data_IF_580385653577
#
_entry.id   IF_580385653577
#
_cell.length_a   1.000
_cell.length_b   1.000
_cell.length_c   1.000
_cell.angle_alpha   90.00
_cell.angle_beta   90.00
_cell.angle_gamma   90.00
#
_symmetry.space_group_name_H-M   'P 1'
#
loop_
_entity.id
_entity.type
_entity.pdbx_description
1 polymer ?
#
# COMPACT_ATOMS: atom_id res chain seq x y z
N UNK A 1 27.07 18.58 -26.39
CA UNK A 1 27.28 17.17 -25.18
C UNK A 1 26.54 15.81 -25.80
N UNK A 2 27.14 15.03 -25.49
CA UNK A 2 26.88 13.80 -26.01
C UNK A 2 25.21 13.36 -25.17
N UNK A 3 24.97 13.46 -26.54
CA UNK A 3 23.44 12.82 -26.02
C UNK A 3 23.47 11.42 -25.66
N UNK A 4 22.61 11.58 -24.35
CA UNK A 4 22.91 10.28 -23.12
C UNK A 4 21.27 9.98 -23.26
N UNK A 5 20.67 8.52 -23.29
CA UNK A 5 19.49 7.80 -23.07
C UNK A 5 19.27 7.19 -22.29
N UNK A 6 18.47 7.53 -21.39
CA UNK A 6 17.57 7.05 -20.36
C UNK A 6 17.11 5.81 -20.47
N UNK A 7 17.89 4.34 -19.98
CA UNK A 7 17.08 3.88 -19.53
C UNK A 7 16.65 2.87 -18.33
N UNK A 8 14.91 2.21 -18.64
CA UNK A 8 14.44 1.56 -17.26
C UNK A 8 15.30 0.17 -17.34
N UNK A 9 15.85 0.11 -16.59
CA UNK A 9 16.14 -1.88 -16.22
C UNK A 9 15.77 -2.14 -14.58
N UNK A 10 15.24 -3.20 -15.33
CA UNK A 10 15.37 -3.73 -13.91
C UNK A 10 16.50 -4.58 -12.64
N UNK A 11 16.16 -4.66 -11.41
CA UNK A 11 17.52 -4.98 -10.65
C UNK A 11 17.63 -6.07 -11.16
N UNK A 12 17.64 -7.37 -11.66
CA UNK A 12 17.50 -8.88 -12.22
C UNK A 12 18.34 -8.32 -13.44
N UNK A 13 18.23 -7.43 -14.44
CA UNK A 13 18.83 -7.13 -15.17
C UNK A 13 20.14 -6.52 -15.51
N UNK A 14 20.59 -5.73 -14.46
CA UNK A 14 21.58 -4.64 -14.52
C UNK A 14 22.99 -5.28 -14.98
N UNK A 15 23.03 -6.70 -14.92
CA UNK A 15 24.64 -7.41 -15.06
C UNK A 15 24.84 -7.22 -16.78
N UNK A 16 23.36 -7.51 -17.46
CA UNK A 16 23.09 -7.93 -18.69
C UNK A 16 23.00 -6.18 -19.31
N UNK A 17 22.70 -5.65 -18.86
CA UNK A 17 22.57 -3.68 -19.40
C UNK A 17 23.97 -3.35 -18.92
N UNK A 18 24.48 -3.61 -18.42
CA UNK A 18 26.48 -2.98 -17.77
C UNK A 18 27.10 -4.13 -18.94
N UNK A 19 26.86 -4.90 -19.71
CA UNK A 19 27.48 -5.55 -20.13
C UNK A 19 27.64 -5.54 -21.50
N UNK A 20 26.18 -5.11 -22.43
CA UNK A 20 25.74 -4.30 -23.25
C UNK A 20 26.18 -2.46 -23.57
N UNK A 21 27.06 -2.34 -22.42
CA UNK A 21 27.25 -1.07 -22.77
C UNK A 21 26.71 -0.07 -21.49
N UNK A 22 25.63 -0.07 -21.20
CA UNK A 22 24.90 0.89 -20.23
C UNK A 22 25.74 1.21 -19.48
N UNK A 23 25.35 2.95 -19.07
CA UNK A 23 26.22 3.14 -17.34
C UNK A 23 25.45 3.61 -16.60
N UNK A 24 25.54 3.66 -15.19
CA UNK A 24 24.77 4.10 -13.82
C UNK A 24 25.23 5.41 -13.25
N UNK A 25 23.91 6.19 -13.38
CA UNK A 25 24.25 7.49 -12.54
C UNK A 25 23.89 7.36 -11.42
N UNK A 26 24.73 7.62 -10.03
CA UNK A 26 24.71 7.84 -8.79
C UNK A 26 23.40 8.59 -8.77
N UNK A 27 23.76 9.78 -9.42
CA UNK A 27 22.93 11.55 -8.96
C UNK A 27 21.81 11.62 -9.31
N UNK A 28 21.51 10.96 -10.46
CA UNK A 28 19.71 11.05 -10.59
C UNK A 28 19.23 9.43 -10.47
N UNK A 29 20.43 8.43 -10.23
CA UNK A 29 19.80 6.88 -9.94
C UNK A 29 18.93 6.53 -10.80
N UNK A 30 19.80 6.31 -12.54
CA UNK A 30 19.37 5.75 -13.55
C UNK A 30 20.38 5.27 -14.46
N UNK A 31 20.21 4.60 -15.33
CA UNK A 31 21.00 3.75 -15.90
C UNK A 31 20.49 4.46 -17.19
N UNK A 32 21.86 4.51 -18.17
CA UNK A 32 21.73 5.43 -19.14
C UNK A 32 22.68 4.69 -20.25
N UNK A 33 22.36 5.13 -21.95
CA UNK A 33 23.44 4.57 -23.03
C UNK A 33 24.08 5.68 -23.13
N UNK A 34 25.74 5.76 -22.61
CA UNK A 34 26.03 6.94 -22.85
C UNK A 34 26.44 7.34 -24.46
N UNK A 35 26.08 6.52 -25.66
CA UNK A 35 25.75 6.70 -26.94
C UNK A 35 25.03 6.11 -27.38
N UNK A 36 24.25 7.17 -28.45
CA UNK A 36 23.08 6.48 -29.24
C UNK A 36 22.99 5.59 -30.39
N UNK A 37 24.69 5.20 -30.41
CA UNK A 37 25.14 4.14 -31.02
C UNK A 37 24.92 2.64 -30.31
N UNK A 38 24.72 2.74 -29.18
CA UNK A 38 24.36 1.83 -28.26
C UNK A 38 23.11 1.08 -28.21
N UNK A 39 22.03 2.15 -28.58
CA UNK A 39 20.33 2.18 -28.61
C UNK A 39 19.96 0.53 -28.91
N UNK A 40 20.42 -0.26 -30.18
CA UNK A 40 20.13 -1.20 -30.42
C UNK A 40 20.32 -2.24 -29.50
N UNK A 41 21.73 -2.85 -29.15
CA UNK A 41 21.84 -3.37 -28.14
C UNK A 41 21.28 -3.26 -26.72
N UNK A 42 20.34 -1.91 -26.78
CA UNK A 42 19.66 -1.44 -26.02
C UNK A 42 18.52 -1.38 -25.52
N UNK A 43 17.98 -1.28 -26.82
CA UNK A 43 16.58 -1.05 -26.88
C UNK A 43 15.55 -1.83 -26.23
N UNK A 44 15.46 -2.77 -25.38
CA UNK A 44 14.93 -3.53 -25.02
C UNK A 44 14.69 -2.93 -23.17
N UNK A 45 15.55 -2.19 -22.39
CA UNK A 45 15.67 -1.80 -21.51
C UNK A 45 14.90 0.54 -21.96
N UNK A 46 15.35 0.87 -23.63
CA UNK A 46 14.68 2.40 -23.55
C UNK A 46 13.11 2.29 -22.93
N UNK A 47 13.24 3.50 -22.53
CA UNK A 47 12.11 4.03 -21.28
C UNK A 47 10.83 4.22 -22.13
N UNK A 48 10.14 3.55 -21.70
CA UNK A 48 8.61 3.29 -22.27
C UNK A 48 7.18 3.61 -20.91
N UNK A 49 7.85 4.55 -20.28
CA UNK A 49 7.15 5.28 -19.25
C UNK A 49 7.30 6.76 -19.21
N UNK A 50 6.33 7.84 -19.29
CA UNK A 50 6.22 9.39 -19.43
C UNK A 50 6.70 9.60 -17.90
N UNK A 51 7.24 10.60 -18.13
CA UNK A 51 7.18 11.45 -16.55
C UNK A 51 6.38 11.86 -16.26
N UNK A 52 5.54 12.04 -16.77
CA UNK A 52 4.00 12.12 -16.39
C UNK A 52 2.86 11.53 -16.89
N UNK A 53 1.87 10.82 -15.92
CA UNK A 53 0.63 10.22 -16.10
C UNK A 53 0.03 11.25 -16.49
N UNK A 54 -0.76 10.61 -17.73
CA UNK A 54 -2.38 12.00 -18.09
C UNK A 54 -3.36 12.18 -17.48
N UNK A 55 -3.85 12.54 -17.60
CA UNK A 55 -5.27 12.91 -16.13
C UNK A 55 -4.78 12.54 -14.53
N UNK A 56 -3.39 12.40 -13.82
CA UNK A 56 -2.85 12.46 -13.14
C UNK A 56 -3.31 13.41 -12.08
N UNK A 57 -3.94 13.62 -11.20
CA UNK A 57 -3.87 14.79 -10.12
C UNK A 57 -3.43 14.61 -9.31
N UNK A 58 -2.14 15.49 -9.14
CA UNK A 58 -1.11 15.82 -7.92
C UNK A 58 -1.68 16.02 -6.71
N UNK A 59 -2.79 16.54 -6.80
CA UNK A 59 -3.57 17.43 -5.63
C UNK A 59 -4.52 16.23 -4.84
N UNK A 60 -4.98 15.60 -5.92
CA UNK A 60 -5.48 14.59 -4.86
C UNK A 60 -4.72 13.17 -4.09
N UNK A 61 -5.86 12.67 -3.02
CA UNK A 61 -5.02 12.31 -1.71
C UNK A 61 -3.50 12.61 -0.99
N UNK A 62 -3.79 14.06 -0.86
CA UNK A 62 -2.26 14.73 -0.31
C UNK A 62 -2.41 14.71 1.29
N UNK A 63 -1.06 14.49 1.78
CA UNK A 63 -0.63 14.61 2.85
C UNK A 63 -0.83 13.06 3.39
N UNK A 64 -0.71 12.95 4.65
CA UNK A 64 -0.91 11.77 5.35
C UNK A 64 -2.25 10.86 6.01
N UNK A 65 -2.75 10.63 5.69
CA UNK A 65 -4.23 9.64 6.42
C UNK A 65 -4.21 8.70 5.98
N UNK A 66 -4.87 7.27 7.07
CA UNK A 66 -5.43 6.68 7.12
C UNK A 66 -6.82 6.18 5.52
N UNK A 67 -5.64 5.43 4.71
CA UNK A 67 -6.27 4.94 3.07
C UNK A 67 -6.65 3.79 3.11
N UNK A 68 -7.77 3.32 3.75
CA UNK A 68 -8.11 1.66 3.08
C UNK A 68 -8.92 1.56 2.77
N UNK A 69 -8.38 0.37 1.68
CA UNK A 69 -9.12 -0.25 0.56
C UNK A 69 -9.75 -1.10 0.72
N UNK A 70 -10.92 -1.39 0.40
CA UNK A 70 -12.19 -2.03 0.57
C UNK A 70 -11.43 -3.66 0.58
N UNK A 71 -12.28 -4.08 1.16
CA UNK A 71 -11.64 -5.80 0.94
C UNK A 71 -11.81 -6.51 -0.14
N UNK A 72 -13.29 -6.23 -0.98
CA UNK A 72 -13.55 -7.03 -2.08
C UNK A 72 -12.32 -6.42 -3.00
N UNK A 73 -11.59 -5.20 -3.24
CA UNK A 73 -10.48 -4.80 -4.07
C UNK A 73 -8.51 -4.87 -3.13
N UNK A 74 -8.87 -5.75 -2.70
CA UNK A 74 -7.68 -6.45 -1.93
C UNK A 74 -6.83 -7.02 -3.10
N UNK A 75 -5.35 -6.88 -2.60
CA UNK A 75 -4.01 -7.52 -3.71
C UNK A 75 -4.81 -7.70 -5.42
N UNK A 76 -5.84 -6.42 -5.88
CA UNK A 76 -5.91 -6.23 -7.15
C UNK A 76 -5.09 -4.41 -6.98
N UNK A 77 -4.50 -4.20 -7.46
CA UNK A 77 -3.08 -2.97 -7.73
C UNK A 77 -2.69 -2.63 -9.07
N UNK A 78 -1.75 -1.59 -9.08
CA UNK A 78 -1.10 -1.63 -10.00
C UNK A 78 -0.21 -2.74 -10.45
N UNK A 79 0.66 -3.06 -9.62
CA UNK A 79 1.75 -3.83 -9.99
C UNK A 79 1.06 -5.41 -10.12
N UNK A 80 -0.40 -5.74 -9.99
CA UNK A 80 -0.58 -7.10 -10.34
C UNK A 80 -0.96 -6.63 -11.51
N UNK A 81 -1.31 -5.52 -12.02
CA UNK A 81 -2.02 -5.50 -13.30
C UNK A 81 -1.03 -4.83 -14.40
N UNK A 82 0.21 -5.08 -14.14
CA UNK A 82 1.45 -4.73 -15.19
C UNK A 82 2.55 -5.86 -15.18
N UNK A 83 3.51 -5.75 -16.07
CA UNK A 83 4.58 -6.56 -16.16
C UNK A 83 5.78 -5.89 -14.84
N UNK A 84 6.58 -6.83 -14.66
CA UNK A 84 7.76 -6.08 -13.48
C UNK A 84 8.50 -5.29 -14.02
N UNK A 85 8.80 -5.14 -14.86
CA UNK A 85 9.31 -3.91 -15.57
C UNK A 85 8.84 -2.66 -15.92
N UNK A 86 7.74 -2.36 -16.37
CA UNK A 86 6.52 -1.50 -16.31
C UNK A 86 6.41 -1.00 -14.60
N UNK A 87 5.95 -2.01 -13.97
CA UNK A 87 6.08 -1.89 -12.37
C UNK A 87 7.36 -0.49 -11.61
N UNK A 88 8.45 -1.45 -12.46
CA UNK A 88 9.81 -0.83 -11.76
C UNK A 88 10.19 0.47 -12.41
N UNK A 89 9.92 0.45 -13.38
CA UNK A 89 10.02 1.85 -14.57
C UNK A 89 8.98 3.17 -13.56
N UNK A 90 7.68 2.18 -13.24
CA UNK A 90 6.48 3.18 -13.22
C UNK A 90 7.36 3.96 -11.43
N UNK A 91 7.29 3.09 -10.48
CA UNK A 91 7.63 3.31 -9.31
C UNK A 91 9.26 3.87 -9.38
N UNK A 92 9.91 3.94 -10.06
CA UNK A 92 11.04 5.06 -9.65
C UNK A 92 10.72 6.24 -10.61
N UNK A 93 10.03 6.50 -11.88
CA UNK A 93 9.61 7.65 -12.10
C UNK A 93 9.10 8.49 -10.96
N UNK A 94 7.93 7.89 -10.24
CA UNK A 94 7.36 8.13 -8.91
C UNK A 94 8.21 8.75 -8.28
N UNK A 95 9.17 8.12 -7.54
CA UNK A 95 10.24 8.51 -6.69
C UNK A 95 10.80 9.80 -7.24
N UNK A 96 11.61 9.90 -9.06
CA UNK A 96 12.16 10.82 -9.38
C UNK A 96 11.20 11.84 -9.31
N UNK A 97 9.93 12.11 -9.71
CA UNK A 97 9.30 13.26 -9.68
C UNK A 97 8.53 13.80 -8.64
N UNK A 98 8.90 12.97 -7.36
CA UNK A 98 8.91 13.49 -6.16
C UNK A 98 9.83 13.81 -5.64
N UNK A 99 11.24 14.01 -6.06
CA UNK A 99 12.67 14.63 -6.11
C UNK A 99 13.44 13.66 -4.87
N UNK A 100 13.09 12.14 -5.09
CA UNK A 100 13.40 11.52 -3.78
C UNK A 100 13.56 11.93 -2.77
N UNK A 101 11.57 12.55 -2.17
CA UNK A 101 11.38 12.39 -0.85
C UNK A 101 10.25 12.14 -0.91
N UNK A 102 9.52 11.61 0.63
CA UNK A 102 8.26 11.35 0.39
C UNK A 102 7.23 12.52 0.58
N UNK A 103 6.11 12.21 -0.50
CA UNK A 103 5.02 13.27 -0.60
C UNK A 103 4.21 13.83 0.20
N UNK A 104 4.18 12.76 1.66
CA UNK A 104 3.03 13.16 2.79
C UNK A 104 4.29 13.80 3.99
N UNK A 105 5.42 13.65 4.35
CA UNK A 105 6.14 14.25 4.98
C UNK A 105 7.09 14.81 4.90
N UNK A 106 7.71 14.87 3.32
CA UNK A 106 8.61 15.44 2.80
C UNK A 106 10.13 14.38 3.09
N UNK A 107 10.29 13.40 3.92
CA UNK A 107 11.32 12.63 4.44
C UNK A 107 12.37 12.27 3.18
N UNK A 108 13.94 12.13 3.50
CA UNK A 108 14.31 11.57 2.40
C UNK A 108 14.48 10.75 2.20
N UNK A 109 14.35 10.23 0.90
CA UNK A 109 14.92 8.32 0.20
C UNK A 109 16.19 8.03 1.06
N UNK A 110 16.12 7.32 1.81
CA UNK A 110 17.24 6.43 3.05
C UNK A 110 17.05 5.00 2.42
N UNK A 111 17.95 4.13 3.09
CA UNK A 111 17.92 2.86 3.20
C UNK A 111 16.74 2.30 4.07
N UNK A 112 16.10 1.19 3.89
CA UNK A 112 15.38 0.12 5.30
C UNK A 112 14.79 1.09 5.41
N UNK A 113 14.27 1.44 6.57
CA UNK A 113 12.92 2.15 7.38
C UNK A 113 12.89 3.36 6.65
N UNK A 114 13.83 4.20 5.48
CA UNK A 114 13.69 5.27 4.92
C UNK A 114 13.68 4.99 3.32
N UNK A 115 13.29 3.73 2.86
CA UNK A 115 13.10 3.54 1.43
C UNK A 115 11.50 4.31 1.39
N UNK A 116 11.70 4.35 -0.15
CA UNK A 116 9.92 5.35 -0.40
C UNK A 116 9.57 3.80 -1.18
N UNK A 117 8.00 3.89 -1.61
CA UNK A 117 7.40 2.84 -2.15
C UNK A 117 5.91 3.60 -2.48
N UNK A 118 5.74 3.24 -3.53
CA UNK A 118 5.14 3.39 -4.65
C UNK A 118 3.51 3.29 -4.20
N UNK A 119 2.64 4.43 -3.93
CA UNK A 119 1.52 4.17 -3.56
C UNK A 119 0.33 4.42 -3.94
N UNK A 120 -0.80 3.74 -4.83
CA UNK A 120 -1.83 4.25 -5.12
C UNK A 120 -2.99 4.87 -4.20
N UNK A 121 -3.76 6.03 -4.72
CA UNK A 121 -4.62 6.90 -4.55
C UNK A 121 -5.54 6.69 -5.26
N UNK A 122 -7.02 6.09 -4.57
CA UNK A 122 -7.84 5.57 -5.67
C UNK A 122 -9.06 6.38 -5.23
N UNK A 123 -10.01 6.90 -6.24
CA UNK A 123 -11.10 7.63 -5.86
C UNK A 123 -12.38 6.43 -5.80
N UNK A 124 -13.50 6.13 -5.55
CA UNK A 124 -14.30 4.82 -5.19
C UNK A 124 -16.02 5.89 -5.52
N UNK A 125 -16.25 5.90 -6.83
CA UNK A 125 -17.81 6.31 -7.23
C UNK A 125 -18.66 5.39 -6.99
N UNK A 126 -19.19 5.25 -5.62
CA UNK A 126 -20.13 4.87 -5.45
C UNK A 126 -21.64 4.56 -6.58
N UNK A 127 -21.72 5.74 -7.29
CA UNK A 127 -23.00 5.86 -8.10
C UNK A 127 -22.87 4.28 -9.22
N UNK A 128 -21.76 4.31 -9.21
CA UNK A 128 -21.20 3.26 -10.56
C UNK A 128 -20.53 2.18 -10.25
N UNK A 129 -19.85 1.71 -8.67
CA UNK A 129 -19.11 1.32 -8.15
C UNK A 129 -17.67 1.05 -8.82
N UNK A 130 -17.31 2.30 -9.23
CA UNK A 130 -16.10 2.41 -10.09
C UNK A 130 -14.72 2.66 -9.12
N UNK A 131 -13.68 2.17 -8.71
CA UNK A 131 -12.73 2.09 -7.72
C UNK A 131 -11.33 3.02 -9.59
N UNK A 132 -11.33 4.09 -9.18
CA UNK A 132 -10.19 4.92 -10.44
C UNK A 132 -9.37 4.71 -10.00
N UNK A 133 -7.91 4.94 -10.66
CA UNK A 133 -6.47 5.33 -10.11
C UNK A 133 -6.36 6.71 -10.69
N UNK A 134 -6.22 7.72 -9.17
CA UNK A 134 -6.21 8.65 -9.54
C UNK A 134 -4.54 9.98 -8.94
N UNK A 135 -4.02 8.62 -8.20
CA UNK A 135 -2.51 9.02 -8.33
C UNK A 135 -1.67 7.76 -7.85
N UNK A 136 -0.47 8.03 -8.51
CA UNK A 136 0.85 7.50 -7.55
C UNK A 136 1.41 8.54 -6.70
N UNK A 137 1.88 7.70 -5.28
CA UNK A 137 2.66 8.67 -4.41
C UNK A 137 3.50 8.46 -4.17
N UNK A 138 4.97 8.88 -4.13
CA UNK A 138 5.82 8.22 -3.10
C UNK A 138 5.58 8.81 -1.02
N UNK A 139 5.75 7.50 -0.67
CA UNK A 139 5.40 7.46 0.86
C UNK A 139 6.97 6.67 1.26
N UNK A 140 7.68 7.22 2.64
CA UNK A 140 8.56 6.81 3.16
C UNK A 140 7.32 5.28 3.92
N UNK A 141 8.31 4.41 4.85
CA UNK A 141 7.62 3.27 5.06
C UNK A 141 6.87 3.35 6.04
N UNK A 142 6.98 4.37 6.93
CA UNK A 142 6.61 5.01 8.17
C UNK A 142 5.15 5.78 7.70
N UNK A 143 4.92 6.76 6.60
CA UNK A 143 3.81 7.50 5.55
C UNK A 143 3.07 6.01 4.81
N UNK A 144 3.91 4.90 4.46
CA UNK A 144 3.11 3.93 3.87
C UNK A 144 2.64 2.88 4.79
N UNK A 145 2.87 2.65 6.00
CA UNK A 145 2.35 2.19 7.04
C UNK A 145 0.99 2.53 7.49
N UNK A 146 1.30 3.95 7.91
CA UNK A 146 0.25 4.87 8.54
C UNK A 146 -1.02 4.66 7.34
N UNK A 147 -0.73 5.54 6.33
CA UNK A 147 -1.55 5.08 5.11
C UNK A 147 -2.66 3.32 5.04
N UNK A 148 -1.27 2.36 4.84
CA UNK A 148 -2.13 0.85 5.55
C UNK A 148 -2.71 0.84 6.64
N UNK A 149 -3.15 1.49 7.64
CA UNK A 149 -3.64 1.04 9.04
C UNK A 149 -4.03 0.20 9.79
N UNK A 150 -5.20 -1.02 9.07
CA UNK A 150 -5.36 -1.90 8.82
C UNK A 150 -4.49 -3.00 8.80
N UNK A 151 -3.65 -2.86 8.23
CA UNK A 151 -2.33 -4.01 8.83
C UNK A 151 -0.74 -3.84 9.47
N UNK A 152 -0.83 -1.94 10.01
CA UNK A 152 -0.49 -1.88 11.22
C UNK A 152 -0.65 -2.31 12.55
N UNK A 153 -2.12 -2.66 12.59
CA UNK A 153 -3.29 -3.25 13.62
C UNK A 153 -2.59 -4.75 13.57
N UNK A 154 -2.85 -5.31 12.66
CA UNK A 154 -2.57 -6.70 12.52
C UNK A 154 -0.75 -7.29 13.24
N UNK A 155 0.02 -6.35 12.11
CA UNK A 155 1.37 -6.83 12.78
C UNK A 155 1.72 -5.84 14.19
N UNK A 156 0.92 -5.63 15.13
CA UNK A 156 1.19 -4.52 16.47
C UNK A 156 2.22 -3.81 16.42
N UNK A 157 1.75 -3.01 14.86
CA UNK A 157 2.26 -1.71 14.91
C UNK A 157 1.77 -0.25 14.49
N UNK A 158 0.60 0.04 15.43
CA UNK A 158 -0.59 0.51 15.19
C UNK A 158 0.13 1.74 15.87
N UNK A 159 0.14 1.31 17.02
CA UNK A 159 0.55 2.67 18.04
C UNK A 159 1.80 3.62 17.43
N UNK A 160 3.22 2.76 16.50
CA UNK A 160 3.58 3.80 15.57
C UNK A 160 2.99 4.45 14.39
N UNK A 161 2.32 4.05 13.85
CA UNK A 161 1.55 4.20 12.81
C UNK A 161 0.90 5.49 13.18
N UNK A 162 0.01 5.44 14.55
CA UNK A 162 -0.71 6.62 15.25
C UNK A 162 -0.03 7.76 15.49
N UNK A 163 1.38 7.51 16.14
CA UNK A 163 2.40 8.37 16.55
C UNK A 163 2.77 9.69 15.35
N UNK A 164 2.80 8.63 13.92
CA UNK A 164 3.38 9.58 12.69
C UNK A 164 2.43 10.51 12.45
N UNK A 165 0.98 9.94 12.38
CA UNK A 165 0.07 10.59 11.55
C UNK A 165 -0.31 11.47 12.36
N UNK A 166 0.22 11.59 14.31
CA UNK A 166 -0.12 13.03 14.94
C UNK A 166 0.87 13.35 14.35
N UNK A 167 2.43 13.10 14.35
CA UNK A 167 3.36 14.00 14.39
C UNK A 167 3.36 14.54 12.93
N UNK A 168 3.20 14.08 11.71
CA UNK A 168 3.13 14.91 10.53
C UNK A 168 1.98 15.78 10.04
N UNK A 169 0.67 15.47 10.76
CA UNK A 169 -0.14 16.39 10.62
C UNK A 169 -0.44 17.91 11.56
N UNK A 170 0.41 17.23 12.50
CA UNK A 170 -0.05 18.22 14.03
C UNK A 170 -1.30 17.84 14.75
N UNK A 171 -1.75 16.43 15.08
CA UNK A 171 -3.13 16.15 15.62
C UNK A 171 -3.03 15.89 16.93
N UNK A 172 -3.32 16.27 17.25
CA UNK A 172 -4.09 15.76 19.21
C UNK A 172 -4.26 14.10 19.03
N UNK A 173 -4.74 13.51 19.71
CA UNK A 173 -4.45 12.24 20.22
C UNK A 173 -6.02 12.22 19.30
N UNK A 174 -6.75 12.74 20.29
CA UNK A 174 -8.29 12.76 19.89
C UNK A 174 -8.60 12.77 18.66
N UNK A 175 -8.10 13.95 17.15
CA UNK A 175 -8.01 13.90 16.11
C UNK A 175 -7.86 13.05 15.33
N UNK A 176 -6.31 12.37 15.83
CA UNK A 176 -5.84 11.04 15.22
C UNK A 176 -6.79 10.15 15.33
N UNK A 177 -6.89 9.57 16.74
CA UNK A 177 -8.09 8.97 16.56
C UNK A 177 -9.66 8.72 16.14
N UNK A 178 -10.17 9.78 16.02
CA UNK A 178 -11.47 10.04 15.39
C UNK A 178 -11.21 9.97 13.78
N UNK A 179 -9.97 10.33 13.02
CA UNK A 179 -9.65 10.31 11.71
C UNK A 179 -9.63 8.64 11.62
N UNK A 180 -9.05 7.70 12.04
CA UNK A 180 -8.94 6.19 12.18
C UNK A 180 -10.58 5.52 12.18
N UNK A 181 -11.02 5.94 13.09
CA UNK A 181 -12.50 5.61 13.11
C UNK A 181 -13.48 5.85 11.72
N UNK A 182 -13.17 7.03 11.49
CA UNK A 182 -13.93 7.24 10.18
C UNK A 182 -13.13 6.71 9.07
N UNK A 183 -12.15 6.47 8.76
CA UNK A 183 -11.43 5.64 8.21
C UNK A 183 -11.89 4.06 8.01
N UNK A 184 -12.24 3.36 9.12
CA UNK A 184 -12.66 2.35 9.40
C UNK A 184 -14.40 1.93 8.95
N UNK A 185 -14.78 3.02 9.58
CA UNK A 185 -16.12 3.31 9.51
C UNK A 185 -16.46 3.49 7.19
N UNK A 186 -15.89 3.76 6.69
CA UNK A 186 -15.90 4.02 5.37
C UNK A 186 -15.46 2.78 5.02
N UNK A 187 -14.45 2.50 5.75
CA UNK A 187 -13.56 0.80 4.97
C UNK A 187 -15.12 -0.35 4.90
N UNK A 188 -15.54 -0.48 5.92
CA UNK A 188 -16.49 -1.19 6.14
C UNK A 188 -17.81 -0.80 5.30
N UNK A 189 -18.20 0.16 5.04
CA UNK A 189 -19.36 0.79 3.68
C UNK A 189 -18.82 -0.01 2.60
N UNK A 190 -17.79 0.83 2.29
CA UNK A 190 -17.34 0.11 1.43
C UNK A 190 -16.89 -1.31 0.93
N UNK A 191 -16.51 -2.13 1.68
CA UNK A 191 -16.57 -3.45 1.66
C UNK A 191 -17.70 -4.38 1.00
N UNK A 192 -19.13 -3.50 1.67
CA UNK A 192 -20.03 -4.63 0.97
C UNK A 192 -20.35 -4.38 -0.48
N UNK A 193 -19.57 -3.80 -0.91
CA UNK A 193 -19.60 -3.74 -2.50
C UNK A 193 -18.12 -4.14 -3.62
N UNK A 194 -18.76 -4.82 -4.60
CA UNK A 194 -17.90 -5.13 -6.02
C UNK A 194 -17.45 -3.98 -6.15
N UNK A 195 -16.30 -3.55 -6.73
CA UNK A 195 -15.99 -2.39 -7.55
C UNK A 195 -15.09 -2.79 -8.95
N UNK A 196 -15.84 -2.20 -10.18
CA UNK A 196 -14.82 -2.18 -10.89
C UNK A 196 -13.35 -1.45 -10.87
N UNK A 197 -12.43 -1.88 -12.01
CA UNK A 197 -11.34 -1.25 -11.83
C UNK A 197 -10.98 -0.48 -12.59
N UNK A 198 -10.76 1.13 -12.91
CA UNK A 198 -10.28 1.74 -13.67
C UNK A 198 -8.82 2.46 -13.47
N UNK A 199 -7.80 1.56 -14.72
CA UNK A 199 -6.42 2.03 -15.15
C UNK A 199 -6.16 2.72 -16.03
N UNK A 200 -7.38 3.69 -16.78
CA UNK A 200 -7.34 4.54 -17.61
C UNK A 200 -6.00 5.49 -17.81
N UNK A 201 -5.47 6.10 -16.58
CA UNK A 201 -4.50 6.77 -16.38
C UNK A 201 -3.08 6.24 -16.83
N UNK A 202 -2.64 4.67 -16.40
CA UNK A 202 -1.95 3.98 -17.65
C UNK A 202 -2.14 3.37 -18.70
N UNK A 203 -3.19 2.99 -18.94
CA UNK A 203 -3.42 2.80 -20.48
C UNK A 203 -3.20 4.28 -21.33
N UNK A 204 -3.85 5.39 -20.73
CA UNK A 204 -3.25 6.55 -21.93
C UNK A 204 -2.17 7.18 -21.48
N UNK A 205 -1.26 6.52 -20.87
CA UNK A 205 -0.03 6.74 -20.62
C UNK A 205 0.99 6.19 -22.02
N UNK A 206 -0.03 4.82 -22.57
CA UNK A 206 0.97 3.68 -23.20
C UNK A 206 1.30 2.92 -22.50
N UNK A 207 0.79 2.50 -21.14
CA UNK A 207 1.18 1.72 -20.19
C UNK A 207 0.41 0.06 -20.79
N UNK A 208 0.63 -0.69 -21.09
CA UNK A 208 0.12 -1.89 -21.25
C UNK A 208 -0.31 -2.12 -19.82
N UNK A 209 -1.82 -2.60 -19.91
CA UNK A 209 -2.36 -2.97 -18.67
C UNK A 209 -3.13 -4.69 -18.85
N UNK A 210 -2.73 -5.62 -18.11
CA UNK A 210 -2.94 -7.06 -18.01
C UNK A 210 -4.74 -6.72 -17.20
N UNK A 211 -5.63 -7.24 -18.03
CA UNK A 211 -6.66 -6.61 -17.79
C UNK A 211 -7.16 -7.61 -16.70
N UNK A 212 -7.53 -7.02 -15.25
CA UNK A 212 -7.81 -7.68 -13.80
C UNK A 212 -8.94 -8.45 -13.88
N UNK A 213 -9.42 -9.67 -12.96
CA UNK A 213 -10.25 -10.36 -13.14
C UNK A 213 -11.98 -9.48 -12.96
N UNK A 214 -12.53 -9.53 -13.44
CA UNK A 214 -13.81 -9.48 -12.99
C UNK A 214 -14.16 -9.04 -11.60
N UNK A 215 -15.29 -8.44 -10.85
CA UNK A 215 -15.34 -7.95 -9.92
C UNK A 215 -15.39 -8.99 -8.66
N UNK A 216 -16.55 -9.58 -9.47
CA UNK A 216 -17.06 -10.52 -8.37
C UNK A 216 -15.74 -11.88 -7.84
N UNK A 217 -14.68 -11.98 -9.16
CA UNK A 217 -13.74 -13.20 -9.07
C UNK A 217 -12.48 -12.25 -7.96
N UNK A 218 -12.49 -11.05 -8.25
CA UNK A 218 -11.51 -10.46 -7.58
C UNK A 218 -11.97 -10.46 -5.98
N UNK A 219 -12.94 -10.57 -5.26
CA UNK A 219 -13.40 -10.42 -4.50
C UNK A 219 -13.34 -11.68 -3.60
N UNK A 220 -13.91 -12.93 -4.53
CA UNK A 220 -13.59 -14.30 -4.02
C UNK A 220 -11.91 -14.89 -4.01
N UNK A 221 -10.99 -14.40 -4.76
CA UNK A 221 -9.64 -14.03 -4.99
C UNK A 221 -9.03 -13.54 -3.36
N UNK A 222 -9.35 -12.33 -3.05
CA UNK A 222 -9.41 -11.69 -1.86
C UNK A 222 -9.47 -12.46 -0.62
N UNK A 223 -10.70 -13.10 -0.29
CA UNK A 223 -10.92 -13.93 0.77
C UNK A 223 -10.04 -14.74 0.76
N UNK A 224 -9.61 -15.58 -0.61
CA UNK A 224 -8.98 -17.16 -0.30
C UNK A 224 -7.67 -16.54 -0.04
N UNK A 225 -7.09 -15.34 -0.91
CA UNK A 225 -5.52 -14.91 0.30
C UNK A 225 -5.70 -15.19 1.34
N UNK A 226 -6.77 -13.89 1.87
CA UNK A 226 -7.12 -13.89 3.89
C UNK A 226 -6.63 -15.03 4.21
N UNK A 227 -7.78 -16.09 4.07
CA UNK A 227 -7.63 -17.34 4.48
C UNK A 227 -6.61 -18.30 4.57
N UNK A 228 -5.49 -17.99 3.65
CA UNK A 228 -4.25 -18.59 4.10
C UNK A 228 -3.31 -18.09 5.01
N UNK A 229 -3.43 -16.74 4.67
CA UNK A 229 -2.55 -15.53 5.29
C UNK A 229 -2.76 -15.58 6.53
N UNK A 230 -3.81 -15.51 7.57
CA UNK A 230 -4.47 -15.93 8.42
C UNK A 230 -3.99 -17.21 8.96
N UNK A 231 -2.85 -17.68 9.92
CA UNK A 231 -3.36 -18.49 10.65
C UNK A 231 -4.47 -18.91 11.26
N UNK A 232 -5.28 -20.42 11.14
CA UNK A 232 -5.87 -20.55 12.16
C UNK A 232 -5.29 -20.58 13.63
N UNK A 233 -5.76 -19.92 14.38
CA UNK A 233 -5.04 -19.83 15.89
C UNK A 233 -6.40 -20.94 15.96
N UNK A 234 -5.71 -21.76 16.77
CA UNK A 234 -6.74 -22.84 17.42
C UNK A 234 -7.82 -22.43 18.72
N UNK A 235 -8.75 -22.74 18.30
CA UNK A 235 -9.86 -21.93 19.29
C UNK A 235 -9.85 -22.30 20.66
N UNK A 236 -9.71 -21.44 21.52
CA UNK A 236 -9.48 -21.64 23.18
C UNK A 236 -10.51 -22.69 23.44
N UNK A 237 -10.42 -23.81 23.51
CA UNK A 237 -11.49 -24.81 24.21
C UNK A 237 -10.92 -25.10 25.14
N UNK A 238 -11.28 -24.39 26.06
CA UNK A 238 -11.86 -24.92 27.34
C UNK A 238 -10.95 -25.98 28.46
N UNK A 239 -10.79 -25.52 29.57
CA UNK A 239 -10.47 -26.48 30.96
C UNK A 239 -9.42 -27.54 30.34
N UNK A 240 -8.75 -28.04 31.55
CA UNK A 240 -8.72 -28.28 33.27
C UNK A 240 -7.73 -28.37 33.61
N UNK A 241 -7.55 -27.93 34.97
CA UNK A 241 -6.35 -27.85 36.15
C UNK A 241 -5.13 -28.03 36.06
N UNK A 242 -4.95 -27.18 36.41
CA UNK A 242 -3.27 -27.01 37.57
C UNK A 242 -3.61 -26.07 38.72
N UNK A 243 -3.32 -27.44 39.69
CA UNK A 243 -3.73 -27.33 41.26
C UNK A 243 -2.14 -26.08 41.55
N UNK A 244 -2.39 -25.45 43.26
CA UNK A 244 -1.90 -25.06 44.11
C UNK A 244 -1.62 -23.59 44.44
N UNK A 245 -2.63 -23.33 45.25
CA UNK A 245 -2.33 -22.52 46.68
C UNK A 245 -1.08 -21.50 46.48
N UNK A 246 -1.50 -19.63 46.51
CA UNK A 246 -1.10 -19.23 47.80
C UNK A 246 -2.08 -18.06 47.84
N UNK A 247 -2.49 -17.76 48.47
CA UNK A 247 -3.29 -16.18 49.24
C UNK A 247 -2.45 -14.72 49.26
N UNK A 248 -2.74 -14.16 48.95
CA UNK A 248 -3.08 -12.94 50.00
C UNK A 248 -4.26 -12.17 49.59
N UNK A 249 -5.57 -11.86 50.15
CA UNK A 249 -6.32 -11.12 50.14
C UNK A 249 -6.02 -9.27 50.19
N UNK A 250 -7.05 -8.91 49.52
CA UNK A 250 -7.53 -7.42 50.06
C UNK A 250 -7.87 -6.50 48.70
N UNK A 251 -9.13 -5.50 48.91
CA UNK A 251 -10.83 -6.43 48.93
C UNK A 251 -11.34 -5.27 47.69
N UNK A 252 -12.31 -5.69 47.37
CA UNK A 252 -13.54 -5.79 46.26
C UNK A 252 -13.81 -3.89 46.32
N UNK A 253 -13.16 -3.30 44.94
CA UNK A 253 -13.76 -2.09 44.97
C UNK A 253 -14.58 -2.13 43.50
N UNK A 254 -16.44 -2.03 43.45
CA UNK A 254 -17.01 -2.16 42.82
C UNK A 254 -17.07 -2.48 41.44
N UNK A 255 -17.40 -3.46 40.54
CA UNK A 255 -17.76 -4.02 39.13
C UNK A 255 -18.39 -2.79 38.54
N UNK A 256 -17.82 -2.26 37.53
CA UNK A 256 -18.35 -1.47 36.59
C UNK A 256 -16.99 -1.98 35.38
N UNK A 257 -17.76 -3.40 34.60
CA UNK A 257 -17.30 -3.78 33.30
C UNK A 257 -16.40 -2.36 32.65
N UNK A 258 -15.30 -2.25 32.47
CA UNK A 258 -14.70 -1.37 31.17
C UNK A 258 -15.68 -2.06 29.93
N UNK A 259 -16.43 -1.24 29.30
CA UNK A 259 -16.50 -1.33 28.27
C UNK A 259 -15.40 -1.84 27.29
N UNK A 260 -15.29 -3.06 26.53
CA UNK A 260 -14.07 -3.25 25.86
C UNK A 260 -13.89 -2.67 24.32
N UNK A 261 -12.97 -1.92 24.61
CA UNK A 261 -11.88 -1.45 23.32
C UNK A 261 -12.59 -1.69 22.08
N UNK A 262 -13.31 -0.61 21.15
CA UNK A 262 -13.58 -0.89 20.37
C UNK A 262 -13.45 -1.86 19.29
N UNK A 263 -11.91 -1.28 19.08
CA UNK A 263 -11.08 -1.92 18.35
C UNK A 263 -11.02 -3.93 18.18
N UNK A 264 -10.92 -4.20 19.25
CA UNK A 264 -10.92 -5.60 19.94
C UNK A 264 -12.22 -6.66 19.25
N UNK A 265 -13.41 -6.11 18.84
CA UNK A 265 -14.45 -5.90 18.52
C UNK A 265 -14.56 -5.65 16.41
N UNK A 266 -13.88 -5.10 16.38
CA UNK A 266 -13.13 -4.88 14.92
C UNK A 266 -12.54 -6.09 14.02
N UNK A 267 -11.44 -6.52 14.77
CA UNK A 267 -10.61 -7.92 14.22
C UNK A 267 -12.17 -8.84 14.84
N UNK A 268 -12.65 -9.25 15.80
CA UNK A 268 -13.53 -10.44 15.95
C UNK A 268 -14.55 -9.93 14.46
N UNK A 269 -14.84 -8.75 14.13
CA UNK A 269 -15.92 -8.80 13.66
C UNK A 269 -15.33 -9.05 12.00
N UNK A 270 -14.22 -8.31 11.43
CA UNK A 270 -13.20 -8.82 9.98
C UNK A 270 -13.26 -10.55 10.59
N UNK A 271 -12.82 -11.39 11.16
CA UNK A 271 -12.97 -12.32 11.76
C UNK A 271 -14.19 -13.52 11.59
N UNK A 272 -15.00 -12.84 11.93
CA UNK A 272 -16.24 -12.90 11.54
C UNK A 272 -17.26 -13.05 10.46
N UNK A 273 -17.14 -11.96 9.91
CA UNK A 273 -17.20 -11.84 8.51
C UNK A 273 -16.51 -12.56 7.66
N UNK A 274 -15.38 -13.53 7.69
CA UNK A 274 -14.92 -14.08 7.07
C UNK A 274 -15.35 -15.59 7.17
N UNK A 275 -16.04 -15.63 8.72
CA UNK A 275 -16.52 -17.10 8.85
C UNK A 275 -18.17 -17.52 8.58
N UNK A 276 -18.68 -16.58 8.03
CA UNK A 276 -20.27 -16.46 7.84
C UNK A 276 -20.66 -16.60 6.44
N UNK A 277 -19.56 -17.78 5.55
CA UNK A 277 -20.13 -18.23 4.65
C UNK A 277 -20.51 -19.80 4.47
N UNK A 278 -22.05 -20.02 4.90
CA UNK A 278 -22.45 -21.10 4.76
C UNK A 278 -23.03 -21.06 3.34
#
# INVERSE_FOLDING_TARGET
MPERLWLDVPFGEKDAAKSAGARWDPDVRRWYAPRVALLPELARWESRVPELLPGEDRRFGQGLFVDLVPSTCWFTNVRSCVDEGQWDALRSMVYRRAGHHCEACGAPRGRDRQRLEAHERWEYDEATYTQTLRRLIALCWSCHRATHFGFAEVTGTSAEATAHLRAVNGWSAGEAEAHIERAFALWERRSTHEWRLDLGMLTNAGIKVVEPPAPDRRSQESAARLAVRLPLLPSAAQGEEASHNAATQRPDIDGRSTPEPPRRKFWERIRGALAGGH
#
